data_IF_185904894519
#
_entry.id   IF_185904894519
#
_cell.length_a   1.000
_cell.length_b   1.000
_cell.length_c   1.000
_cell.angle_alpha   90.00
_cell.angle_beta   90.00
_cell.angle_gamma   90.00
#
_symmetry.space_group_name_H-M   'P 1'
#
loop_
_entity.id
_entity.type
_entity.pdbx_description
1 polymer ?
#
# COMPACT_ATOMS: atom_id res chain seq x y z
N UNK A 1 -23.51 -28.44 -54.62
CA UNK A 1 -23.68 -29.14 -53.06
C UNK A 1 -22.71 -29.03 -51.60
N UNK A 2 -22.48 -27.74 -51.47
CA UNK A 2 -22.00 -27.43 -50.37
C UNK A 2 -22.50 -27.86 -48.86
N UNK A 3 -21.64 -28.86 -48.44
CA UNK A 3 -21.65 -29.41 -47.04
C UNK A 3 -21.58 -28.54 -45.72
N UNK A 4 -22.41 -27.64 -45.24
CA UNK A 4 -22.06 -27.37 -43.87
C UNK A 4 -21.68 -27.87 -42.75
N UNK A 5 -20.51 -27.85 -42.49
CA UNK A 5 -20.11 -28.95 -41.04
C UNK A 5 -21.15 -28.18 -39.61
N UNK A 6 -21.95 -29.02 -39.24
CA UNK A 6 -22.55 -28.39 -37.61
C UNK A 6 -21.58 -29.01 -36.87
N UNK A 7 -20.78 -27.97 -35.34
CA UNK A 7 -20.40 -28.12 -34.75
C UNK A 7 -21.24 -28.99 -33.64
N UNK A 8 -20.69 -30.55 -33.47
CA UNK A 8 -21.49 -30.62 -32.32
C UNK A 8 -20.93 -30.59 -30.99
N UNK A 9 -21.95 -30.30 -30.56
CA UNK A 9 -21.80 -29.51 -29.02
C UNK A 9 -21.63 -30.04 -28.26
N UNK A 10 -20.28 -30.15 -27.46
CA UNK A 10 -19.98 -30.85 -26.33
C UNK A 10 -20.33 -30.83 -24.76
N UNK A 11 -21.29 -31.50 -24.34
CA UNK A 11 -22.33 -31.25 -23.66
C UNK A 11 -21.54 -31.59 -22.07
N UNK A 12 -20.11 -31.29 -21.95
CA UNK A 12 -19.57 -31.41 -20.57
C UNK A 12 -19.86 -29.72 -20.24
N UNK A 13 -20.56 -28.72 -19.91
CA UNK A 13 -20.57 -27.83 -19.41
C UNK A 13 -21.64 -27.64 -18.46
N UNK A 14 -21.93 -28.57 -17.61
CA UNK A 14 -22.75 -28.87 -16.55
C UNK A 14 -21.81 -28.78 -15.47
N UNK A 15 -21.54 -28.05 -14.42
CA UNK A 15 -21.49 -27.70 -13.44
C UNK A 15 -20.68 -26.12 -13.25
N UNK A 16 -20.94 -24.83 -14.14
CA UNK A 16 -20.46 -23.57 -13.29
C UNK A 16 -21.45 -23.84 -11.82
N UNK A 17 -20.89 -22.98 -11.11
CA UNK A 17 -21.90 -22.63 -10.37
C UNK A 17 -22.73 -21.07 -11.39
N UNK A 18 -24.08 -21.07 -10.88
CA UNK A 18 -24.93 -20.30 -11.48
C UNK A 18 -24.55 -18.89 -10.71
N UNK A 19 -23.42 -18.19 -11.05
CA UNK A 19 -23.23 -16.93 -10.74
C UNK A 19 -24.43 -15.81 -10.80
N UNK A 20 -24.82 -15.11 -9.66
CA UNK A 20 -26.17 -14.65 -9.79
C UNK A 20 -25.50 -13.18 -10.60
N UNK A 21 -26.56 -12.03 -10.96
CA UNK A 21 -26.24 -10.80 -11.79
C UNK A 21 -25.92 -9.98 -10.90
N UNK A 22 -26.03 -10.37 -9.41
CA UNK A 22 -25.56 -9.26 -8.23
C UNK A 22 -24.25 -9.59 -7.97
N UNK A 23 -23.62 -10.81 -8.29
CA UNK A 23 -22.38 -11.49 -7.51
C UNK A 23 -21.09 -10.87 -8.68
N UNK A 24 -22.13 -11.11 -10.31
CA UNK A 24 -21.15 -11.03 -11.37
C UNK A 24 -20.79 -9.31 -11.08
N UNK A 25 -21.53 -8.60 -10.69
CA UNK A 25 -20.59 -7.09 -10.18
C UNK A 25 -19.79 -7.07 -9.78
N UNK A 26 -20.03 -7.62 -8.30
CA UNK A 26 -18.84 -7.56 -7.65
C UNK A 26 -17.70 -8.41 -8.13
N UNK A 27 -17.38 -8.97 -9.37
CA UNK A 27 -16.16 -9.96 -9.69
C UNK A 27 -15.38 -9.41 -10.24
N UNK A 28 -14.00 -9.16 -10.19
CA UNK A 28 -13.01 -8.17 -10.88
C UNK A 28 -11.76 -9.70 -11.59
N UNK A 29 -12.16 -10.35 -11.38
CA UNK A 29 -11.22 -11.97 -11.80
C UNK A 29 -11.50 -12.86 -11.12
N UNK A 30 -10.72 -13.71 -11.37
CA UNK A 30 -10.57 -14.85 -10.73
C UNK A 30 -9.62 -14.08 -9.14
N UNK A 31 -10.01 -15.62 -8.29
CA UNK A 31 -9.72 -15.72 -6.62
C UNK A 31 -7.92 -15.66 -7.16
N UNK A 32 -7.31 -14.34 -6.26
CA UNK A 32 -5.53 -14.78 -6.14
C UNK A 32 -5.16 -16.00 -5.72
N UNK A 33 -5.88 -17.23 -5.35
CA UNK A 33 -5.93 -18.53 -4.73
C UNK A 33 -6.95 -18.99 -4.60
N UNK A 34 -7.03 -20.26 -4.39
CA UNK A 34 -8.04 -21.50 -4.28
C UNK A 34 -9.15 -20.88 -2.99
N UNK A 35 -8.14 -20.90 -2.00
CA UNK A 35 -9.03 -20.48 -0.60
C UNK A 35 -9.34 -18.81 0.02
N UNK A 36 -8.69 -18.14 -1.15
CA UNK A 36 -9.22 -16.52 -0.98
C UNK A 36 -10.79 -16.11 -0.65
N UNK A 37 -11.54 -16.80 -1.31
CA UNK A 37 -13.04 -16.58 -0.78
C UNK A 37 -13.18 -16.95 0.42
N UNK A 38 -13.01 -18.34 1.21
CA UNK A 38 -12.94 -18.78 1.91
C UNK A 38 -12.30 -17.86 3.37
N UNK A 39 -10.95 -17.16 3.19
CA UNK A 39 -10.26 -16.58 3.73
C UNK A 39 -11.02 -15.15 3.59
N UNK A 40 -11.66 -14.25 3.02
CA UNK A 40 -12.11 -12.94 2.46
C UNK A 40 -13.58 -12.85 3.10
N UNK A 41 -13.95 -13.91 3.20
CA UNK A 41 -15.59 -13.98 3.84
C UNK A 41 -15.43 -13.92 5.58
N UNK A 42 -14.86 -14.07 6.03
CA UNK A 42 -14.42 -13.48 7.31
C UNK A 42 -14.53 -12.02 7.66
N UNK A 43 -13.84 -11.37 6.43
CA UNK A 43 -14.09 -9.74 6.43
C UNK A 43 -14.36 -9.04 6.07
N UNK A 44 -15.33 -9.44 5.14
CA UNK A 44 -16.06 -8.83 4.36
C UNK A 44 -17.47 -8.38 4.88
N UNK A 45 -17.95 -8.73 5.65
CA UNK A 45 -19.38 -8.25 6.73
C UNK A 45 -18.81 -7.32 7.04
N UNK A 46 -17.45 -7.12 8.21
CA UNK A 46 -17.00 -6.30 8.61
C UNK A 46 -16.27 -4.64 7.40
N UNK A 47 -16.00 -5.31 6.52
CA UNK A 47 -16.00 -3.75 5.54
C UNK A 47 -17.23 -3.43 5.57
N UNK A 48 -18.36 -4.06 4.93
CA UNK A 48 -19.43 -3.38 4.99
C UNK A 48 -19.71 -2.45 6.15
N UNK A 49 -19.82 -2.88 7.03
CA UNK A 49 -20.21 -2.22 8.48
C UNK A 49 -19.53 -0.98 8.36
N UNK A 50 -17.99 -1.31 8.14
CA UNK A 50 -16.59 0.01 8.16
C UNK A 50 -17.57 1.13 6.86
N UNK A 51 -17.96 0.49 5.49
CA UNK A 51 -18.27 1.43 4.56
C UNK A 51 -19.41 2.19 4.82
N UNK A 52 -20.14 1.86 5.80
CA UNK A 52 -21.70 2.07 6.07
C UNK A 52 -21.61 3.95 6.41
N UNK A 53 -20.66 4.61 6.85
CA UNK A 53 -20.16 5.57 7.40
C UNK A 53 -18.84 5.95 7.27
N UNK A 54 -18.40 5.89 6.30
CA UNK A 54 -16.82 5.81 5.66
C UNK A 54 -17.13 7.62 5.31
N UNK A 55 -17.67 7.82 3.69
CA UNK A 55 -18.40 9.18 3.68
C UNK A 55 -19.00 10.06 4.95
N UNK A 56 -18.89 9.22 5.94
CA UNK A 56 -19.63 10.71 7.25
C UNK A 56 -18.06 10.99 8.04
N UNK A 57 -17.39 9.95 8.15
CA UNK A 57 -16.66 9.99 8.89
C UNK A 57 -15.66 11.16 8.32
N UNK A 58 -14.96 11.05 7.21
CA UNK A 58 -14.33 12.00 6.19
C UNK A 58 -14.90 13.32 6.34
N UNK A 59 -16.03 13.23 6.31
CA UNK A 59 -16.71 14.97 6.23
C UNK A 59 -16.14 15.55 7.71
N UNK A 60 -16.65 15.06 8.74
CA UNK A 60 -16.47 15.06 9.73
C UNK A 60 -15.08 15.00 10.56
N UNK A 61 -14.28 14.35 10.03
CA UNK A 61 -12.70 14.49 10.78
C UNK A 61 -13.03 13.51 12.05
N UNK A 62 -13.91 12.56 11.58
CA UNK A 62 -14.41 11.63 13.17
C UNK A 62 -13.40 10.38 12.78
N UNK A 63 -11.53 10.41 13.32
CA UNK A 63 -10.85 9.35 13.62
C UNK A 63 -11.58 8.01 13.68
N UNK A 64 -11.05 6.31 13.15
CA UNK A 64 -11.78 5.64 12.79
C UNK A 64 -10.79 4.72 13.68
N UNK A 65 -11.20 4.83 15.09
CA UNK A 65 -10.18 4.30 16.35
C UNK A 65 -10.99 2.76 16.38
N UNK A 66 -12.77 2.99 16.49
CA UNK A 66 -13.58 1.91 16.74
C UNK A 66 -13.09 0.83 15.22
N UNK A 67 -13.14 1.31 14.48
CA UNK A 67 -12.61 0.50 13.04
C UNK A 67 -11.37 0.14 12.90
N UNK A 68 -10.34 0.60 13.40
CA UNK A 68 -8.88 -0.35 13.70
C UNK A 68 -9.37 -1.13 14.57
N UNK A 69 -10.02 -1.00 15.82
CA UNK A 69 -10.10 -1.74 16.99
C UNK A 69 -10.43 -3.10 16.53
N UNK A 70 -11.68 -3.10 15.69
CA UNK A 70 -12.38 -4.49 15.29
C UNK A 70 -11.76 -4.87 13.92
N UNK A 71 -11.05 -4.30 13.74
CA UNK A 71 -9.91 -4.92 12.04
C UNK A 71 -8.80 -5.70 13.36
N UNK A 72 -8.38 -5.03 14.28
CA UNK A 72 -7.72 -6.47 15.59
C UNK A 72 -8.64 -7.15 15.89
N UNK A 73 -9.65 -6.79 16.70
CA UNK A 73 -10.48 -7.96 17.01
C UNK A 73 -10.89 -9.24 16.00
N UNK A 74 -11.07 -8.74 14.80
CA UNK A 74 -11.27 -9.89 14.00
C UNK A 74 -10.12 -11.03 13.06
N UNK A 75 -8.82 -10.20 14.24
CA UNK A 75 -8.05 -10.80 13.42
C UNK A 75 -6.97 -10.83 12.08
N UNK A 76 -7.74 -8.98 11.53
CA UNK A 76 -6.77 -8.64 10.04
C UNK A 76 -5.86 -8.29 9.84
N UNK A 77 -5.12 -7.93 11.55
CA UNK A 77 -3.69 -7.17 11.54
C UNK A 77 -2.90 -8.33 11.53
N UNK A 78 -3.55 -10.10 11.73
CA UNK A 78 -2.61 -11.05 12.04
C UNK A 78 -2.41 -12.23 10.75
N UNK A 79 -3.05 -11.18 9.17
CA UNK A 79 -2.59 -11.75 8.29
C UNK A 79 -1.81 -12.59 7.96
N UNK A 80 -0.53 -12.20 8.15
CA UNK A 80 0.46 -12.71 7.75
C UNK A 80 1.31 -14.03 8.85
N UNK A 81 0.66 -13.55 9.79
CA UNK A 81 1.26 -14.73 11.19
C UNK A 81 1.02 -15.77 10.88
N UNK A 82 1.96 -16.84 11.14
CA UNK A 82 1.62 -18.12 11.09
C UNK A 82 1.04 -18.86 11.78
N UNK A 83 0.11 -19.54 11.81
CA UNK A 83 -0.84 -20.60 12.35
C UNK A 83 -0.58 -20.92 13.98
N UNK A 84 0.22 -21.43 13.79
CA UNK A 84 1.48 -21.28 15.46
C UNK A 84 0.90 -20.10 16.43
N UNK A 85 1.13 -18.76 15.51
CA UNK A 85 0.82 -17.37 16.64
C UNK A 85 -1.06 -16.96 16.10
N UNK A 86 -1.77 -17.90 15.92
CA UNK A 86 -2.85 -17.68 15.62
C UNK A 86 -3.16 -16.57 14.44
N UNK A 87 -2.55 -16.50 13.57
CA UNK A 87 -2.76 -15.57 12.39
C UNK A 87 -3.08 -16.66 10.99
N UNK A 88 -2.97 -16.01 9.66
CA UNK A 88 -3.82 -16.84 9.11
C UNK A 88 -2.71 -17.61 7.95
N UNK A 89 -1.31 -17.08 7.55
CA UNK A 89 -0.32 -17.62 6.91
C UNK A 89 -0.81 -16.65 5.76
N UNK A 90 -1.49 -15.69 5.58
CA UNK A 90 -2.15 -15.22 4.01
C UNK A 90 -0.31 -15.17 3.43
N UNK A 91 -1.11 -15.35 1.77
CA UNK A 91 0.36 -15.21 0.97
C UNK A 91 0.74 -13.44 0.83
N UNK A 92 1.01 -12.98 0.37
CA UNK A 92 1.60 -11.68 -0.40
C UNK A 92 0.14 -11.31 -1.12
N UNK A 93 -0.39 -11.82 -2.38
CA UNK A 93 -1.11 -11.56 -3.12
C UNK A 93 -2.77 -11.76 -2.76
N UNK A 94 -2.77 -12.98 -0.95
CA UNK A 94 -4.25 -12.80 -0.29
C UNK A 94 -3.94 -11.40 0.35
N UNK A 95 -2.99 -10.94 1.29
CA UNK A 95 -2.65 -9.91 1.42
C UNK A 95 -3.13 -8.81 0.92
N UNK A 96 -2.66 -8.50 -0.18
CA UNK A 96 -3.06 -7.62 -1.08
C UNK A 96 -4.37 -7.06 -1.60
N UNK A 97 -4.78 -8.49 -1.81
CA UNK A 97 -6.20 -8.54 -2.21
C UNK A 97 -6.93 -8.10 -1.43
N UNK A 98 -7.21 -8.92 -0.38
CA UNK A 98 -7.74 -7.93 0.83
C UNK A 98 -7.81 -6.40 1.71
N UNK A 99 -6.62 -5.83 1.27
CA UNK A 99 -6.21 -4.36 1.48
C UNK A 99 -7.03 -3.63 0.40
N UNK A 100 -7.07 -4.43 -1.24
CA UNK A 100 -7.78 -3.66 -2.20
C UNK A 100 -9.64 -3.95 -1.33
N UNK A 101 -9.96 -5.07 -0.81
CA UNK A 101 -11.23 -5.08 -0.59
C UNK A 101 -11.50 -3.90 1.07
N UNK A 102 -10.54 -3.87 1.26
CA UNK A 102 -11.02 -2.75 2.87
C UNK A 102 -10.96 -1.45 2.18
N UNK A 103 -9.42 -1.27 1.29
CA UNK A 103 -10.17 0.53 0.84
C UNK A 103 -11.29 0.54 0.36
N UNK A 104 -11.92 -0.17 -1.02
CA UNK A 104 -13.01 -0.56 -1.13
C UNK A 104 -14.09 0.29 -0.27
N UNK A 105 -14.18 0.08 1.21
CA UNK A 105 -14.71 0.15 2.04
C UNK A 105 -14.31 1.55 2.87
N UNK A 106 -13.16 1.87 3.43
CA UNK A 106 -11.93 3.01 3.35
C UNK A 106 -10.71 2.75 3.32
N UNK A 107 -10.22 3.57 2.77
CA UNK A 107 -8.82 4.22 2.26
C UNK A 107 -8.39 4.02 3.30
N UNK A 108 -8.16 4.98 4.08
CA UNK A 108 -7.67 5.37 5.10
C UNK A 108 -7.22 4.47 6.03
N UNK A 109 -7.78 3.28 6.64
CA UNK A 109 -7.93 2.51 7.30
C UNK A 109 -6.63 1.13 6.49
N UNK A 110 -6.45 0.81 5.31
CA UNK A 110 -5.16 0.12 4.79
C UNK A 110 -3.89 1.08 4.85
N UNK A 111 -4.07 2.10 4.38
CA UNK A 111 -2.78 2.86 4.86
C UNK A 111 -2.29 3.00 6.66
N UNK A 112 -3.29 3.39 7.07
CA UNK A 112 -3.13 3.33 9.07
C UNK A 112 -2.38 2.13 9.28
N UNK A 113 -2.61 0.96 8.49
CA UNK A 113 -2.30 -0.52 8.64
C UNK A 113 -0.63 -0.72 7.76
N UNK A 114 -0.13 0.15 6.94
CA UNK A 114 0.38 -0.24 5.92
C UNK A 114 2.24 -0.56 7.18
N UNK A 115 2.04 0.53 8.01
CA UNK A 115 3.62 0.33 8.79
C UNK A 115 3.31 -1.31 9.05
N UNK A 116 2.78 -1.76 10.07
CA UNK A 116 2.49 -2.58 10.44
C UNK A 116 2.32 -4.03 9.86
N UNK A 117 1.55 -4.04 8.42
CA UNK A 117 2.30 -5.11 7.53
C UNK A 117 3.70 -5.09 7.40
N UNK A 118 4.43 -4.23 6.70
CA UNK A 118 5.49 -3.72 6.79
C UNK A 118 6.67 -4.32 7.92
N UNK A 119 5.99 -4.19 9.10
CA UNK A 119 7.38 -4.42 10.05
C UNK A 119 6.54 -5.74 10.47
N UNK A 120 5.59 -6.57 9.95
CA UNK A 120 5.40 -8.15 9.92
C UNK A 120 5.92 -8.78 9.31
N UNK A 121 6.32 -8.13 7.69
CA UNK A 121 7.95 -8.71 7.15
C UNK A 121 9.35 -8.93 7.50
N UNK A 122 9.49 -7.60 7.99
CA UNK A 122 10.81 -7.40 9.03
C UNK A 122 10.66 -8.71 10.13
N UNK A 123 9.29 -8.92 11.21
CA UNK A 123 9.54 -9.91 11.47
C UNK A 123 9.80 -11.21 11.73
N UNK A 124 8.94 -11.42 10.27
CA UNK A 124 8.67 -12.96 9.53
C UNK A 124 10.09 -13.88 8.95
N UNK A 125 10.64 -12.44 8.40
CA UNK A 125 12.46 -12.65 8.05
C UNK A 125 13.49 -12.33 8.71
N UNK A 126 13.24 -12.33 9.97
CA UNK A 126 14.35 -12.09 10.81
C UNK A 126 15.49 -13.06 11.30
N UNK A 127 17.13 -12.82 10.93
CA UNK A 127 17.52 -14.09 11.55
C UNK A 127 18.29 -13.91 12.86
N UNK A 128 17.30 -12.61 13.80
CA UNK A 128 17.43 -13.05 15.20
C UNK A 128 16.25 -13.91 15.82
N UNK A 129 16.53 -14.73 16.57
CA UNK A 129 15.57 -15.47 16.40
C UNK A 129 14.79 -14.58 18.46
N UNK A 130 15.28 -14.68 18.77
CA UNK A 130 14.99 -13.74 20.17
C UNK A 130 14.31 -12.25 19.85
N UNK A 131 14.67 -11.47 18.59
CA UNK A 131 13.55 -10.37 18.22
C UNK A 131 13.00 -11.11 17.79
N UNK A 132 12.59 -12.00 16.75
CA UNK A 132 11.16 -12.48 16.11
C UNK A 132 10.13 -12.81 16.81
N UNK A 133 11.09 -13.89 17.96
CA UNK A 133 9.91 -14.56 18.86
C UNK A 133 9.30 -13.40 19.43
N UNK A 134 9.84 -12.72 20.26
CA UNK A 134 9.30 -11.29 21.01
C UNK A 134 7.97 -11.03 20.73
N UNK A 135 8.45 -10.62 19.53
CA UNK A 135 7.86 -9.38 18.22
C UNK A 135 6.30 -10.56 17.69
N UNK A 136 6.61 -12.12 17.59
CA UNK A 136 5.55 -12.33 17.20
C UNK A 136 4.31 -12.84 18.28
N UNK A 137 5.02 -13.02 19.37
CA UNK A 137 4.29 -12.80 20.60
C UNK A 137 3.14 -11.63 20.79
N UNK A 138 4.14 -10.48 20.28
CA UNK A 138 3.10 -9.47 20.67
C UNK A 138 2.29 -8.93 19.74
N UNK A 139 2.18 -9.43 18.42
CA UNK A 139 1.84 -9.21 17.20
C UNK A 139 0.15 -10.50 17.06
N UNK A 140 0.19 -11.48 17.88
CA UNK A 140 -0.32 -12.45 17.87
C UNK A 140 -1.05 -12.00 19.42
N UNK A 141 -1.10 -11.16 20.37
CA UNK A 141 -1.74 -10.60 21.01
C UNK A 141 -2.72 -9.53 20.54
N UNK A 142 -1.87 -8.95 19.59
CA UNK A 142 -2.86 -8.26 18.81
C UNK A 142 -2.54 -6.71 18.87
N UNK A 143 -1.13 -6.93 19.00
CA UNK A 143 -0.05 -5.40 19.02
C UNK A 143 -0.01 -5.25 17.87
N UNK A 144 0.00 -3.26 17.32
CA UNK A 144 -0.30 -3.05 16.04
C UNK A 144 1.16 -1.75 16.15
N UNK A 145 2.17 -1.85 14.82
CA UNK A 145 3.03 -0.92 14.77
C UNK A 145 2.81 0.22 14.13
N UNK A 146 2.84 1.42 14.22
CA UNK A 146 3.19 2.66 13.49
C UNK A 146 4.50 3.53 13.53
N UNK A 147 4.69 4.40 12.65
CA UNK A 147 6.12 4.96 12.39
C UNK A 147 6.17 6.13 12.07
N UNK A 148 7.44 6.48 12.66
CA UNK A 148 8.10 7.86 12.78
C UNK A 148 9.08 7.98 12.61
N UNK A 149 9.31 8.00 10.69
CA UNK A 149 10.63 8.38 9.87
C UNK A 149 11.01 9.49 9.34
N UNK A 150 9.91 10.50 9.14
CA UNK A 150 10.46 11.75 8.38
C UNK A 150 10.94 12.97 9.31
N UNK A 151 11.81 13.65 9.18
CA UNK A 151 11.28 15.05 9.84
C UNK A 151 11.21 16.24 8.47
N UNK A 152 10.14 17.23 9.25
CA UNK A 152 10.14 18.26 8.44
C UNK A 152 11.37 19.30 8.23
N UNK A 153 11.43 19.81 6.63
CA UNK A 153 12.62 20.36 6.74
C UNK A 153 13.39 19.96 5.48
N UNK A 154 14.67 20.61 5.10
CA UNK A 154 15.05 20.27 3.91
C UNK A 154 16.34 19.29 3.96
N UNK A 155 16.49 18.96 5.22
CA UNK A 155 17.41 18.01 5.21
C UNK A 155 17.24 16.03 5.20
N UNK A 156 18.84 15.97 5.46
CA UNK A 156 18.84 14.51 4.43
C UNK A 156 18.33 13.27 5.48
N UNK A 157 17.61 12.46 5.49
CA UNK A 157 17.35 11.13 5.99
C UNK A 157 18.40 10.71 6.56
N UNK A 158 19.57 10.90 6.28
CA UNK A 158 20.57 10.13 6.92
C UNK A 158 21.47 10.98 8.05
N UNK A 159 20.87 12.08 8.51
CA UNK A 159 21.13 12.84 9.68
C UNK A 159 20.28 13.56 10.24
N UNK A 160 19.76 12.34 11.18
CA UNK A 160 17.78 12.97 11.98
C UNK A 160 18.64 13.61 12.96
N UNK A 161 17.49 14.90 13.46
CA UNK A 161 17.55 15.89 14.30
C UNK A 161 17.15 15.05 15.50
N UNK A 162 16.20 13.96 15.24
CA UNK A 162 15.73 12.77 16.12
C UNK A 162 16.93 12.10 16.45
N UNK A 163 17.31 11.95 18.01
CA UNK A 163 18.72 11.41 18.64
C UNK A 163 18.15 11.11 19.37
N UNK A 164 19.48 9.81 19.89
CA UNK A 164 19.41 8.93 21.35
C UNK A 164 20.59 9.63 21.92
N UNK A 165 20.66 9.76 23.27
CA UNK A 165 21.55 10.30 24.21
C UNK A 165 20.97 9.44 25.69
N UNK A 166 22.56 9.45 26.57
CA UNK A 166 22.50 8.70 27.44
C UNK A 166 22.18 9.77 28.88
N UNK A 167 21.40 9.60 29.91
CA UNK A 167 21.21 10.02 31.15
C UNK A 167 22.30 10.25 31.73
N UNK A 168 22.28 10.70 33.21
CA UNK A 168 22.91 10.82 34.15
C UNK A 168 22.88 9.39 35.03
N UNK A 169 21.51 8.29 34.46
CA UNK A 169 21.75 7.14 35.33
C UNK A 169 22.14 5.80 34.58
N UNK A 170 22.69 6.37 32.94
CA UNK A 170 23.16 5.49 32.01
C UNK A 170 22.29 4.72 31.31
N UNK A 171 20.73 5.22 31.23
CA UNK A 171 19.23 4.52 30.79
C UNK A 171 19.26 6.04 29.01
N UNK A 172 19.40 5.12 28.09
CA UNK A 172 19.12 5.50 26.70
C UNK A 172 17.67 6.53 26.62
N UNK A 173 17.99 7.77 26.14
CA UNK A 173 16.32 8.69 26.09
C UNK A 173 16.30 9.05 24.63
N UNK A 174 15.38 8.76 24.23
CA UNK A 174 14.96 9.26 22.89
C UNK A 174 14.57 11.15 22.85
N UNK A 175 15.27 11.54 22.06
CA UNK A 175 14.62 13.12 21.69
C UNK A 175 14.30 13.55 20.44
N UNK A 176 13.47 14.08 20.05
CA UNK A 176 13.35 14.87 18.10
C UNK A 176 11.75 15.09 18.27
N UNK A 177 11.40 14.93 17.39
CA UNK A 177 9.86 15.38 16.28
C UNK A 177 9.86 14.99 15.12
N UNK A 178 9.25 14.16 14.84
CA UNK A 178 9.05 13.91 13.02
C UNK A 178 7.24 14.11 12.95
N UNK A 179 7.47 14.08 11.57
CA UNK A 179 6.10 14.50 10.51
C UNK A 179 5.87 13.62 9.53
N UNK A 180 4.76 13.01 8.99
CA UNK A 180 4.37 12.09 8.13
C UNK A 180 4.40 10.62 9.00
N UNK A 181 3.82 10.84 10.45
CA UNK A 181 3.44 9.56 11.12
C UNK A 181 2.98 8.87 10.97
N UNK A 182 2.16 8.56 10.13
CA UNK A 182 0.96 7.75 9.49
C UNK A 182 0.66 6.35 10.22
N UNK A 183 -0.46 6.62 10.48
CA UNK A 183 -1.04 5.01 11.38
C UNK A 183 -0.33 5.07 13.29
N UNK A 184 0.55 6.02 13.32
CA UNK A 184 0.94 5.68 14.68
C UNK A 184 0.12 6.13 15.83
N UNK A 185 -0.76 7.40 15.54
CA UNK A 185 -1.50 7.62 16.85
C UNK A 185 -2.58 6.18 17.20
N UNK A 186 -3.13 5.41 16.17
CA UNK A 186 -3.84 4.18 16.25
C UNK A 186 -3.21 3.02 16.91
N UNK A 187 -1.39 2.75 16.92
CA UNK A 187 -0.72 1.79 17.12
C UNK A 187 -0.21 1.48 18.64
N UNK A 188 0.48 0.14 18.45
CA UNK A 188 0.37 0.20 20.07
C UNK A 188 2.18 0.34 20.74
N UNK A 189 2.33 0.52 19.42
CA UNK A 189 3.92 0.58 19.36
C UNK A 189 4.56 1.70 17.97
N UNK A 190 5.20 2.15 18.06
CA UNK A 190 6.41 3.47 17.25
C UNK A 190 7.43 3.04 16.61
N UNK A 191 7.62 2.83 15.52
CA UNK A 191 8.93 2.55 15.26
C UNK A 191 10.12 3.94 14.64
N UNK A 192 10.65 4.47 14.81
CA UNK A 192 11.52 5.43 15.28
C UNK A 192 12.94 5.50 14.69
N UNK A 193 13.13 6.41 13.33
CA UNK A 193 14.07 6.66 12.91
C UNK A 193 14.93 7.64 13.49
N UNK A 194 15.97 7.46 13.90
CA UNK A 194 16.88 8.04 14.89
C UNK A 194 18.39 7.90 14.62
N UNK A 195 19.31 9.01 14.91
CA UNK A 195 20.39 9.08 15.20
C UNK A 195 20.71 8.53 16.29
N UNK A 196 21.60 7.24 16.64
CA UNK A 196 22.19 6.78 17.52
C UNK A 196 23.30 7.59 18.41
N UNK A 197 23.72 6.51 19.33
CA UNK A 197 24.77 7.18 20.30
C UNK A 197 26.25 7.62 20.00
N UNK A 198 26.11 6.68 18.55
CA UNK A 198 27.45 6.92 17.83
C UNK A 198 27.65 7.77 16.52
N UNK A 199 26.19 8.50 16.21
CA UNK A 199 26.11 9.53 15.34
C UNK A 199 25.46 8.62 14.03
N UNK A 200 25.16 7.31 13.71
CA UNK A 200 24.72 6.70 12.80
C UNK A 200 22.95 6.41 12.77
N UNK A 201 22.68 6.05 11.44
CA UNK A 201 21.38 5.92 11.53
C UNK A 201 20.98 4.65 11.94
N UNK A 202 19.54 4.82 12.82
CA UNK A 202 19.52 3.79 13.48
C UNK A 202 17.82 3.82 13.53
N UNK A 203 17.31 2.66 13.82
CA UNK A 203 15.72 2.85 14.10
C UNK A 203 15.70 2.19 15.99
N UNK A 204 14.59 2.67 16.75
CA UNK A 204 14.35 2.15 18.07
C UNK A 204 12.70 2.00 18.06
N UNK A 205 11.95 1.13 18.64
CA UNK A 205 10.96 1.16 18.97
C UNK A 205 10.79 1.02 20.29
N UNK A 206 9.60 2.38 20.60
CA UNK A 206 8.73 2.65 21.70
C UNK A 206 6.94 2.28 21.84
N UNK A 207 6.81 2.18 23.09
CA UNK A 207 5.50 2.14 23.73
C UNK A 207 5.00 3.28 22.93
N UNK A 208 3.84 3.26 22.19
CA UNK A 208 2.61 5.09 21.88
C UNK A 208 2.68 5.73 23.15
N UNK A 209 2.33 4.91 24.01
CA UNK A 209 1.95 5.72 25.54
C UNK A 209 2.76 5.56 26.56
N UNK A 210 4.13 5.88 25.98
CA UNK A 210 5.05 5.55 27.06
C UNK A 210 5.23 7.74 27.49
N UNK A 211 5.79 7.62 28.84
CA UNK A 211 5.84 9.02 28.86
C UNK A 211 6.89 9.41 28.13
N UNK A 212 6.29 10.97 27.86
CA UNK A 212 7.07 11.71 26.53
C UNK A 212 6.65 11.59 25.32
N UNK A 213 5.95 10.57 24.81
CA UNK A 213 5.33 10.11 23.45
C UNK A 213 4.44 11.08 23.22
N UNK A 214 4.03 11.91 22.35
CA UNK A 214 2.74 12.63 21.80
C UNK A 214 3.10 12.52 20.37
N UNK A 215 1.70 11.91 19.98
CA UNK A 215 1.36 12.12 18.76
C UNK A 215 -0.09 13.21 18.15
N UNK A 216 -0.06 14.02 17.35
CA UNK A 216 -0.74 14.98 16.94
C UNK A 216 -1.71 14.28 15.85
N UNK A 217 -3.08 14.86 16.14
CA UNK A 217 -3.89 14.56 14.59
C UNK A 217 -3.98 15.95 13.92
N UNK A 218 -2.75 16.70 13.29
CA UNK A 218 -2.55 17.54 12.74
C UNK A 218 -2.65 17.78 11.50
N UNK A 219 -2.70 16.25 10.63
CA UNK A 219 -2.38 16.42 9.10
C UNK A 219 -3.28 16.93 8.36
N UNK A 220 -2.96 18.24 7.93
CA UNK A 220 -3.47 19.03 6.78
C UNK A 220 -3.43 18.65 5.15
N UNK A 221 -3.44 17.79 4.82
CA UNK A 221 -3.23 17.45 3.47
C UNK A 221 -4.87 16.79 3.16
N UNK A 222 -4.93 17.22 1.84
CA UNK A 222 -6.58 17.01 1.04
C UNK A 222 -7.18 16.05 1.08
N UNK A 223 -6.30 14.76 0.99
CA UNK A 223 -6.49 13.38 0.95
C UNK A 223 -5.98 12.76 2.37
N UNK A 224 -6.53 11.71 2.55
CA UNK A 224 -6.16 10.76 3.50
C UNK A 224 -6.17 11.52 4.65
N UNK A 225 -7.53 12.36 5.03
CA UNK A 225 -7.22 12.96 6.34
C UNK A 225 -7.38 12.56 7.21
N UNK A 226 -7.90 10.83 7.87
CA UNK A 226 -7.83 10.34 9.12
C UNK A 226 -6.80 9.26 9.48
N UNK A 227 -5.63 9.27 8.46
CA UNK A 227 -4.51 8.53 8.81
C UNK A 227 -3.42 9.12 9.86
N UNK A 228 -4.20 10.20 10.52
CA UNK A 228 -3.46 10.85 11.16
C UNK A 228 -2.15 10.95 11.19
N UNK A 229 -1.01 11.32 9.76
CA UNK A 229 0.06 11.49 9.18
C UNK A 229 0.53 13.00 9.66
N UNK A 230 0.31 12.96 10.79
CA UNK A 230 0.80 14.63 11.11
C UNK A 230 2.32 14.30 12.08
N UNK A 231 2.32 15.02 12.97
CA UNK A 231 3.43 14.95 13.89
C UNK A 231 3.89 14.49 14.86
N UNK A 232 4.73 13.42 15.23
CA UNK A 232 5.53 13.00 16.63
C UNK A 232 6.61 13.58 17.57
N UNK A 233 6.05 13.97 18.35
CA UNK A 233 6.99 14.25 19.71
C UNK A 233 7.61 13.47 20.57
N UNK A 234 9.14 13.45 20.91
CA UNK A 234 9.30 13.07 21.62
C UNK A 234 10.09 13.74 22.30
N UNK A 235 10.16 13.77 23.91
CA UNK A 235 11.16 14.42 24.88
C UNK A 235 11.05 13.39 26.04
N UNK A 236 12.40 13.31 26.27
CA UNK A 236 12.69 12.37 27.26
C UNK A 236 12.51 11.19 27.54
N UNK A 237 12.05 10.85 26.00
CA UNK A 237 11.55 8.92 26.60
C UNK A 237 12.54 8.12 26.83
N UNK A 238 12.40 7.08 27.56
CA UNK A 238 13.14 5.58 27.64
C UNK A 238 12.95 4.95 26.63
N UNK A 239 14.24 4.16 26.33
CA UNK A 239 14.73 3.26 25.30
C UNK A 239 15.04 2.09 26.04
N UNK A 240 14.12 1.02 25.48
CA UNK A 240 14.33 -0.87 26.18
C UNK A 240 15.65 -1.06 24.59
N UNK A 241 16.92 -1.15 25.38
CA UNK A 241 18.04 -1.77 24.56
C UNK A 241 17.62 -2.63 23.56
N UNK A 242 16.64 -3.52 24.02
CA UNK A 242 15.86 -4.68 22.94
C UNK A 242 15.40 -4.34 22.22
N UNK A 243 15.15 -3.10 22.17
CA UNK A 243 13.88 -2.46 21.04
C UNK A 243 14.71 -1.78 20.32
N UNK A 244 16.33 -1.63 19.84
CA UNK A 244 17.36 -1.10 19.08
C UNK A 244 17.37 -2.12 17.75
N UNK A 245 16.91 -1.54 16.46
CA UNK A 245 16.98 -2.07 15.27
C UNK A 245 18.24 -1.08 14.90
N UNK A 246 19.19 -2.03 14.22
CA UNK A 246 20.46 -1.57 13.64
C UNK A 246 20.10 -1.15 12.27
N UNK A 247 20.87 -0.23 11.63
CA UNK A 247 20.35 0.31 9.96
C UNK A 247 20.69 -1.34 9.15
N UNK A 248 20.19 -1.58 8.05
CA UNK A 248 20.09 -2.62 7.45
C UNK A 248 19.69 -3.90 7.59
N UNK A 249 18.73 -3.70 8.73
CA UNK A 249 17.45 -5.35 9.51
C UNK A 249 16.46 -5.58 8.33
N UNK A 250 16.08 -4.13 7.89
CA UNK A 250 15.12 -4.06 7.09
C UNK A 250 14.48 -4.91 5.82
N UNK A 251 13.52 -5.93 5.61
CA UNK A 251 13.50 -7.19 4.94
C UNK A 251 13.88 -6.36 3.28
N UNK A 252 14.31 -6.89 2.39
CA UNK A 252 14.85 -6.77 1.05
C UNK A 252 14.09 -5.75 0.46
N UNK A 253 12.87 -6.38 -0.11
CA UNK A 253 11.62 -5.74 -0.81
C UNK A 253 10.61 -4.92 0.05
N UNK A 254 11.55 -4.54 0.83
CA UNK A 254 9.95 -3.23 1.62
C UNK A 254 10.04 -2.24 0.49
N UNK A 255 10.70 -1.82 -0.11
CA UNK A 255 10.23 -0.10 -1.19
C UNK A 255 9.31 -0.83 -1.81
N UNK A 256 9.22 -1.79 -2.83
CA UNK A 256 8.26 -2.34 -3.86
C UNK A 256 7.02 -2.89 -2.70
N UNK A 257 7.37 -3.36 -1.55
CA UNK A 257 6.15 -3.52 -0.35
C UNK A 257 4.94 -2.49 -0.01
N UNK A 258 5.83 -1.63 0.27
CA UNK A 258 5.05 -0.42 1.02
C UNK A 258 4.48 0.62 -0.01
N UNK A 259 5.23 0.60 -1.44
CA UNK A 259 4.69 1.02 -2.80
C UNK A 259 3.50 0.39 -3.30
N UNK A 260 3.25 -0.96 -3.47
CA UNK A 260 2.52 -1.52 -3.87
C UNK A 260 1.25 -1.64 -2.81
N UNK A 261 1.41 -1.72 -1.33
CA UNK A 261 0.17 -1.04 -0.43
C UNK A 261 -0.60 0.02 -0.89
N UNK A 262 0.11 1.01 -0.93
CA UNK A 262 -0.76 2.20 -2.02
C UNK A 262 -1.17 1.86 -3.45
N UNK A 263 -1.10 1.30 -3.90
CA UNK A 263 -1.81 0.99 -5.37
C UNK A 263 -2.91 -0.11 -5.33
N UNK A 264 -2.67 -0.73 -4.44
CA UNK A 264 -3.70 -1.47 -3.73
C UNK A 264 -5.13 -0.85 -3.25
N UNK A 265 -4.55 0.24 -2.30
CA UNK A 265 -5.50 1.15 -1.85
C UNK A 265 -6.35 2.16 -3.41
N UNK A 266 -5.32 2.52 -3.81
CA UNK A 266 -5.32 3.42 -4.93
C UNK A 266 -6.79 2.90 -5.86
N UNK A 267 -6.25 1.22 -6.24
CA UNK A 267 -7.21 0.55 -6.51
C UNK A 267 -8.63 -0.20 -6.11
N UNK A 268 -8.51 -0.32 -4.48
CA UNK A 268 -9.67 -0.11 -3.85
C UNK A 268 -10.64 1.05 -3.73
N UNK A 269 -9.67 2.55 -3.82
CA UNK A 269 -10.52 3.35 -4.53
C UNK A 269 -11.14 3.77 -5.77
N UNK A 270 -10.66 3.24 -6.44
CA UNK A 270 -11.05 3.03 -8.04
C UNK A 270 -12.47 1.96 -8.45
N UNK A 271 -12.24 0.93 -7.35
CA UNK A 271 -13.66 0.12 -7.55
C UNK A 271 -14.46 0.80 -6.49
N UNK A 272 -14.49 1.45 -5.56
CA UNK A 272 -15.51 2.03 -4.99
C UNK A 272 -16.39 3.04 -5.91
N UNK A 273 -15.22 3.58 -6.49
CA UNK A 273 -15.59 5.01 -7.25
C UNK A 273 -16.56 4.50 -8.65
N UNK A 274 -16.18 3.19 -8.99
CA UNK A 274 -16.87 2.60 -9.99
C UNK A 274 -18.29 2.03 -9.22
N UNK A 275 -18.69 1.55 -8.79
CA UNK A 275 -19.58 1.15 -7.66
C UNK A 275 -20.82 2.11 -7.28
N UNK A 276 -20.17 3.30 -6.93
CA UNK A 276 -20.66 4.66 -6.49
C UNK A 276 -21.38 5.61 -7.82
N UNK A 277 -20.72 5.69 -8.74
CA UNK A 277 -20.71 5.74 -9.87
C UNK A 277 -22.46 5.06 -10.71
N UNK A 278 -22.00 4.00 -11.01
CA UNK A 278 -22.83 3.07 -10.96
C UNK A 278 -23.95 3.21 -10.71
N UNK A 279 -24.05 3.00 -9.03
CA UNK A 279 -25.35 3.21 -8.78
C UNK A 279 -26.07 4.61 -8.67
N UNK A 280 -25.13 5.69 -8.75
CA UNK A 280 -25.42 7.29 -8.65
C UNK A 280 -26.66 7.19 -10.83
N UNK A 281 -25.69 7.04 -11.62
CA UNK A 281 -26.36 6.87 -13.03
C UNK A 281 -27.86 5.82 -13.50
N UNK A 282 -27.68 4.58 -11.86
CA UNK A 282 -28.51 3.92 -12.29
C UNK A 282 -29.91 4.32 -11.53
N UNK A 283 -29.88 5.51 -10.35
CA UNK A 283 -31.40 6.26 -9.70
C UNK A 283 -31.76 7.58 -10.63
N UNK A 284 -30.38 8.19 -11.45
CA UNK A 284 -30.83 9.40 -12.24
C UNK A 284 -31.75 8.95 -12.80
N UNK A 285 -33.13 10.16 -12.85
CA UNK A 285 -34.17 9.59 -13.36
C UNK A 285 -34.60 10.88 -14.76
N UNK A 286 -33.65 12.10 -14.43
CA UNK A 286 -33.17 13.18 -15.27
C UNK A 286 -32.47 12.99 -16.44
N UNK A 287 -32.74 13.16 -18.06
CA UNK A 287 -31.48 13.53 -19.05
C UNK A 287 -31.73 14.64 -19.45
N UNK A 288 -30.57 15.03 -20.19
CA UNK A 288 -30.32 16.20 -20.29
C UNK A 288 -30.85 16.10 -22.31
N UNK A 289 -31.75 17.69 -22.69
CA UNK A 289 -32.41 17.36 -24.06
C UNK A 289 -31.48 17.04 -25.36
N UNK A 290 -30.28 16.88 -25.07
CA UNK A 290 -29.27 16.44 -26.33
C UNK A 290 -28.81 14.81 -25.79
N UNK A 291 -29.17 14.61 -24.87
CA UNK A 291 -28.78 12.90 -24.92
C UNK A 291 -29.78 11.77 -25.51
N UNK A 292 -29.21 10.80 -25.79
CA UNK A 292 -29.20 9.42 -26.90
C UNK A 292 -30.78 9.34 -26.17
N UNK A 293 -31.34 9.32 -24.91
CA UNK A 293 -32.25 8.60 -24.55
C UNK A 293 -32.60 9.38 -23.78
N UNK A 294 -34.07 9.33 -23.43
CA UNK A 294 -34.98 9.59 -22.20
C UNK A 294 -34.00 9.24 -20.75
N UNK A 295 -33.53 8.12 -20.23
CA UNK A 295 -33.10 7.19 -19.12
C UNK A 295 -32.04 7.44 -19.55
N UNK A 296 -31.07 8.04 -18.57
CA UNK A 296 -29.31 8.24 -17.88
C UNK A 296 -28.81 6.61 -18.12
N UNK A 297 -29.56 5.46 -17.32
CA UNK A 297 -28.63 4.38 -17.19
C UNK A 297 -28.89 3.56 -18.64
N UNK A 298 -29.90 4.10 -19.63
CA UNK A 298 -29.68 3.43 -20.93
C UNK A 298 -28.67 4.33 -22.23
N UNK A 299 -28.47 5.57 -21.68
CA UNK A 299 -27.35 6.03 -22.41
C UNK A 299 -25.80 5.59 -22.67
N UNK A 300 -25.64 5.34 -24.19
CA UNK A 300 -24.37 4.71 -24.38
C UNK A 300 -23.68 5.59 -24.21
N UNK A 301 -23.62 6.81 -24.24
CA UNK A 301 -22.53 7.60 -23.82
C UNK A 301 -21.71 7.71 -22.64
N UNK A 302 -23.13 7.35 -21.33
CA UNK A 302 -23.06 7.50 -20.36
C UNK A 302 -22.61 6.25 -19.56
N UNK A 303 -23.00 5.30 -20.36
CA UNK A 303 -22.49 3.82 -20.24
C UNK A 303 -21.09 3.80 -20.53
N UNK A 304 -20.59 4.36 -21.74
CA UNK A 304 -19.01 4.19 -22.38
C UNK A 304 -18.09 4.53 -21.16
N UNK A 305 -18.75 6.20 -20.90
CA UNK A 305 -17.82 6.98 -19.01
C UNK A 305 -17.83 5.86 -18.10
N UNK A 306 -18.95 5.22 -17.46
CA UNK A 306 -18.86 3.66 -16.73
C UNK A 306 -17.96 2.87 -17.09
N UNK A 307 -18.05 2.15 -18.51
CA UNK A 307 -17.45 1.22 -18.69
C UNK A 307 -15.78 1.33 -18.79
N UNK A 308 -15.68 2.79 -19.05
CA UNK A 308 -13.66 3.39 -19.07
C UNK A 308 -13.51 3.07 -17.67
N UNK A 309 -14.10 3.65 -16.73
CA UNK A 309 -13.74 3.83 -15.35
C UNK A 309 -13.96 1.88 -14.73
N UNK A 310 -14.97 1.27 -14.78
CA UNK A 310 -14.41 -0.10 -14.63
C UNK A 310 -13.32 -1.08 -15.00
N UNK A 311 -12.71 -0.39 -16.58
CA UNK A 311 -12.16 -1.46 -17.27
C UNK A 311 -10.86 -0.47 -16.16
N UNK A 312 -10.44 0.76 -15.92
CA UNK A 312 -9.24 0.74 -14.83
C UNK A 312 -9.10 0.45 -13.99
N UNK A 313 -10.30 0.08 -13.14
CA UNK A 313 -10.17 -0.76 -12.03
C UNK A 313 -10.01 -1.69 -11.81
N UNK A 314 -10.31 -2.70 -12.97
CA UNK A 314 -10.01 -4.34 -13.38
C UNK A 314 -8.56 -3.91 -13.36
N UNK A 315 -8.14 -3.41 -14.96
CA UNK A 315 -6.63 -3.38 -14.69
C UNK A 315 -5.85 -2.75 -13.61
N UNK A 316 -5.95 -1.74 -12.98
CA UNK A 316 -5.32 -1.69 -11.61
C UNK A 316 -5.31 -2.60 -10.51
N UNK A 317 -6.09 -3.49 -10.53
CA UNK A 317 -6.16 -4.85 -9.63
C UNK A 317 -5.29 -6.02 -9.94
N UNK A 318 -5.67 -6.18 -11.74
CA UNK A 318 -4.61 -6.97 -12.63
C UNK A 318 -2.99 -6.70 -12.35
N UNK A 319 -2.82 -5.75 -11.93
CA UNK A 319 -1.52 -4.95 -11.64
C UNK A 319 -0.52 -5.18 -10.43
N UNK A 320 -1.88 -4.84 -9.34
CA UNK A 320 -1.55 -5.15 -8.65
C UNK A 320 -1.13 -6.45 -7.76
N UNK A 321 -2.21 -7.40 -8.37
CA UNK A 321 -2.09 -9.01 -8.15
C UNK A 321 -0.62 -9.95 -8.74
N UNK A 322 -0.27 -8.66 -10.48
CA UNK A 322 1.31 -8.98 -10.89
C UNK A 322 2.52 -8.95 -9.96
N UNK A 323 2.48 -8.01 -8.99
CA UNK A 323 3.68 -7.47 -8.54
C UNK A 323 3.72 -7.72 -7.00
N UNK A 324 2.29 -8.41 -6.52
CA UNK A 324 2.06 -9.39 -5.03
C UNK A 324 2.75 -10.35 -5.60
N UNK A 325 2.09 -11.12 -6.49
CA UNK A 325 3.23 -12.28 -6.91
C UNK A 325 4.81 -12.44 -7.26
N UNK A 326 4.98 -11.32 -7.81
CA UNK A 326 6.67 -10.75 -8.21
C UNK A 326 7.13 -10.85 -6.07
N UNK A 327 6.48 -10.00 -5.24
CA UNK A 327 6.81 -9.81 -3.54
C UNK A 327 6.92 -11.29 -3.10
N UNK A 328 5.93 -12.16 -3.29
CA UNK A 328 5.98 -13.30 -2.88
C UNK A 328 6.99 -14.22 -2.94
N UNK A 329 7.46 -14.20 -4.52
CA UNK A 329 8.75 -15.22 -4.99
C UNK A 329 9.89 -14.47 -3.89
N UNK A 330 10.35 -12.92 -3.42
CA UNK A 330 11.07 -12.39 -2.80
C UNK A 330 10.92 -12.98 -1.89
N UNK A 331 9.91 -12.93 -0.74
CA UNK A 331 9.71 -13.16 0.31
C UNK A 331 10.20 -14.87 0.84
N UNK A 332 9.50 -15.66 -0.36
CA UNK A 332 9.78 -16.99 -0.54
C UNK A 332 11.44 -17.49 -0.76
N UNK A 333 12.62 -16.55 -1.43
CA UNK A 333 13.24 -16.78 -1.35
C UNK A 333 14.02 -16.07 -0.35
N UNK A 334 14.00 -15.41 0.87
CA UNK A 334 14.58 -14.89 2.04
C UNK A 334 14.21 -15.72 2.72
N UNK A 335 13.38 -16.91 2.84
CA UNK A 335 13.28 -17.79 3.98
C UNK A 335 14.26 -19.37 3.14
N UNK A 336 14.49 -18.92 2.24
CA UNK A 336 15.26 -20.16 1.32
C UNK A 336 16.65 -19.88 0.91
N UNK A 337 17.49 -20.47 1.88
CA UNK A 337 19.30 -19.43 1.54
C UNK A 337 19.90 -20.62 0.25
N UNK A 338 19.26 -21.40 0.03
CA UNK A 338 19.63 -22.25 -1.09
C UNK A 338 18.86 -21.84 -2.78
N UNK A 339 17.82 -21.10 -3.07
CA UNK A 339 17.16 -20.48 -3.85
C UNK A 339 17.76 -19.65 -5.13
N UNK A 340 16.82 -18.69 -5.78
CA UNK A 340 17.63 -18.46 -6.65
C UNK A 340 17.94 -17.11 -6.02
N UNK A 341 18.81 -15.91 -6.76
CA UNK A 341 19.45 -15.09 -6.47
C UNK A 341 18.34 -13.87 -5.48
N UNK A 342 18.18 -13.97 -3.89
CA UNK A 342 17.14 -12.97 -3.61
C UNK A 342 17.37 -11.23 -4.37
N UNK A 343 18.42 -11.01 -4.40
CA UNK A 343 18.40 -9.66 -5.13
C UNK A 343 17.92 -9.38 -6.68
N UNK A 344 18.14 -10.33 -6.87
CA UNK A 344 17.63 -10.65 -8.76
C UNK A 344 16.31 -10.10 -8.60
N UNK A 345 15.61 -11.58 -7.49
CA UNK A 345 14.54 -11.34 -7.34
C UNK A 345 13.73 -10.00 -6.75
N UNK A 346 14.47 -9.73 -5.85
CA UNK A 346 13.98 -8.35 -5.36
C UNK A 346 14.14 -6.70 -6.69
N UNK A 347 15.07 -7.03 -7.36
CA UNK A 347 15.36 -5.91 -8.59
C UNK A 347 13.85 -6.32 -9.62
N UNK A 348 13.89 -7.53 -9.67
CA UNK A 348 12.66 -7.62 -10.25
C UNK A 348 11.16 -6.89 -10.01
N UNK A 349 11.10 -7.41 -8.42
CA UNK A 349 9.86 -6.71 -7.92
C UNK A 349 9.54 -5.36 -7.98
N UNK A 350 11.24 -4.63 -7.89
CA UNK A 350 11.37 -2.96 -7.85
C UNK A 350 10.96 -2.38 -9.40
N UNK A 351 11.29 -3.69 -10.17
CA UNK A 351 11.20 -2.76 -11.39
C UNK A 351 9.51 -2.89 -11.62
N UNK A 352 8.75 -4.25 -11.78
CA UNK A 352 7.62 -4.39 -11.38
C UNK A 352 6.46 -3.62 -10.77
N UNK A 353 6.77 -2.66 -9.97
CA UNK A 353 6.12 -1.75 -8.65
C UNK A 353 6.31 -1.06 -9.49
N UNK A 354 7.38 -0.26 -10.01
CA UNK A 354 7.39 1.16 -10.57
C UNK A 354 6.75 0.95 -12.17
N UNK A 355 6.92 -0.09 -12.84
CA UNK A 355 6.13 -0.27 -14.00
C UNK A 355 4.16 0.31 -13.91
N UNK A 356 3.94 -0.64 -12.67
CA UNK A 356 2.96 -0.16 -12.29
C UNK A 356 2.29 0.51 -11.47
N UNK A 357 2.97 1.48 -10.78
CA UNK A 357 2.66 2.58 -10.41
C UNK A 357 2.70 3.63 -11.24
N UNK A 358 3.18 3.73 -12.45
CA UNK A 358 3.14 4.67 -13.58
C UNK A 358 1.42 4.14 -14.31
N UNK A 359 1.18 3.04 -14.40
CA UNK A 359 0.11 2.52 -15.30
C UNK A 359 -1.11 2.68 -14.00
N UNK A 360 -1.10 2.22 -13.36
CA UNK A 360 -2.35 2.53 -11.89
C UNK A 360 -2.41 3.66 -11.77
N UNK A 361 -1.25 4.44 -10.94
CA UNK A 361 -1.53 6.13 -10.59
C UNK A 361 -2.49 6.68 -12.03
N UNK A 362 -2.19 6.87 -13.33
CA UNK A 362 -2.90 7.31 -14.48
C UNK A 362 -4.49 7.33 -14.35
N UNK A 363 -4.35 5.84 -14.40
CA UNK A 363 -5.73 5.39 -14.81
C UNK A 363 -6.84 5.88 -13.51
N UNK A 364 -6.58 5.51 -12.57
CA UNK A 364 -6.83 6.14 -11.13
C UNK A 364 -7.31 7.53 -11.10
N UNK A 365 -6.57 8.00 -11.73
CA UNK A 365 -7.00 9.78 -11.33
C UNK A 365 -8.00 10.13 -12.57
N UNK A 366 -7.58 9.61 -13.79
CA UNK A 366 -8.37 9.54 -15.07
C UNK A 366 -9.71 9.35 -14.55
N UNK A 367 -9.81 8.25 -13.84
CA UNK A 367 -11.40 7.19 -13.68
C UNK A 367 -11.97 8.03 -12.74
N UNK A 368 -11.02 8.87 -11.71
CA UNK A 368 -12.03 9.59 -10.66
C UNK A 368 -11.78 11.41 -11.07
N UNK A 369 -11.89 11.63 -12.18
CA UNK A 369 -11.77 13.02 -12.64
C UNK A 369 -13.54 12.38 -13.82
N UNK A 370 -13.05 11.58 -14.78
CA UNK A 370 -13.69 10.80 -15.43
C UNK A 370 -15.75 11.02 -15.29
N UNK A 371 -15.61 10.49 -13.78
CA UNK A 371 -16.99 10.14 -13.12
C UNK A 371 -17.74 10.85 -13.10
N UNK A 372 -17.79 12.69 -12.90
CA UNK A 372 -18.39 13.69 -12.78
C UNK A 372 -19.13 14.07 -14.41
N UNK A 373 -17.72 13.37 -15.56
CA UNK A 373 -19.00 13.45 -16.79
C UNK A 373 -20.21 12.69 -16.73
N UNK A 374 -19.71 11.68 -16.24
CA UNK A 374 -21.41 10.21 -15.81
C UNK A 374 -22.59 11.05 -15.60
N UNK A 375 -22.26 12.06 -14.23
CA UNK A 375 -22.86 12.62 -13.39
C UNK A 375 -23.36 13.59 -13.31
N UNK A 376 -22.87 14.60 -14.25
CA UNK A 376 -22.36 16.12 -14.51
C UNK A 376 -22.70 16.97 -12.95
N UNK A 377 -23.26 18.28 -12.75
CA UNK A 377 -23.11 19.40 -11.96
C UNK A 377 -22.94 18.76 -10.51
N UNK A 378 -24.35 18.47 -10.13
CA UNK A 378 -24.92 18.00 -8.89
C UNK A 378 -23.99 16.71 -8.60
N UNK A 379 -22.99 16.13 -9.20
CA UNK A 379 -22.02 15.60 -8.18
C UNK A 379 -21.18 16.39 -7.87
N UNK A 380 -20.68 17.36 -8.13
CA UNK A 380 -20.10 18.35 -7.32
C UNK A 380 -20.27 18.64 -6.48
N UNK A 381 -21.97 18.54 -5.41
CA UNK A 381 -21.86 18.78 -4.24
C UNK A 381 -21.29 17.77 -3.24
N UNK A 382 -21.00 18.57 -1.87
CA UNK A 382 -19.91 17.72 -1.08
C UNK A 382 -20.64 16.53 -0.82
N UNK A 383 -21.78 16.88 0.02
CA UNK A 383 -22.49 15.67 0.58
C UNK A 383 -22.89 14.37 -0.36
N UNK A 384 -22.26 14.23 -1.89
CA UNK A 384 -22.29 12.96 -1.79
C UNK A 384 -20.67 12.32 -2.33
N UNK A 385 -19.96 13.58 -1.67
CA UNK A 385 -18.15 12.60 -1.34
C UNK A 385 -17.83 12.55 -2.29
N UNK A 386 -18.13 12.49 -4.05
CA UNK A 386 -17.50 11.62 -4.97
C UNK A 386 -15.88 12.71 -5.08
N UNK A 387 -16.09 14.20 -5.18
CA UNK A 387 -13.90 14.68 -5.34
C UNK A 387 -13.25 13.31 -3.88
N UNK A 388 -14.08 12.76 -3.22
CA UNK A 388 -12.89 12.03 -2.06
C UNK A 388 -12.08 11.39 -2.53
N UNK A 389 -12.58 10.52 -3.92
CA UNK A 389 -11.70 9.64 -4.67
C UNK A 389 -10.77 10.49 -5.05
N UNK A 390 -10.39 11.41 -6.11
CA UNK A 390 -9.46 12.00 -6.44
C UNK A 390 -8.27 12.90 -4.97
N UNK A 391 -9.43 12.93 -4.45
CA UNK A 391 -8.37 13.45 -3.20
C UNK A 391 -7.41 12.20 -2.75
N UNK A 392 -7.86 11.66 -2.68
CA UNK A 392 -7.44 10.66 -1.63
C UNK A 392 -6.17 9.72 -2.46
N UNK A 393 -7.20 9.86 -3.80
CA UNK A 393 -5.85 9.31 -5.10
C UNK A 393 -4.58 9.97 -5.04
N UNK A 394 -4.70 11.12 -5.27
CA UNK A 394 -3.78 12.11 -5.81
C UNK A 394 -2.68 12.32 -4.54
N UNK A 395 -3.50 12.01 -3.05
CA UNK A 395 -2.36 12.47 -1.93
C UNK A 395 -1.76 11.03 -2.20
N UNK A 396 -2.24 9.83 -2.45
CA UNK A 396 -1.42 8.89 -2.23
C UNK A 396 -0.15 8.75 -3.34
N UNK A 397 -0.72 8.79 -4.45
CA UNK A 397 0.20 8.73 -5.98
C UNK A 397 1.30 9.74 -5.37
N UNK A 398 1.19 10.86 -4.50
CA UNK A 398 2.32 12.10 -4.39
C UNK A 398 3.33 11.49 -3.55
N UNK A 399 3.12 10.68 -2.82
CA UNK A 399 3.81 9.94 -1.23
C UNK A 399 5.24 9.78 -2.08
N UNK A 400 5.43 8.67 -3.12
CA UNK A 400 6.25 8.49 -4.05
C UNK A 400 6.37 9.25 -5.42
N UNK A 401 7.60 9.81 -5.63
CA UNK A 401 7.60 10.82 -6.94
C UNK A 401 7.18 9.84 -7.73
N UNK A 402 6.72 9.58 -8.43
CA UNK A 402 6.23 8.81 -9.99
C UNK A 402 7.19 9.37 -11.16
N UNK A 403 7.17 10.61 -10.80
CA UNK A 403 8.29 11.25 -12.60
C UNK A 403 9.31 10.69 -12.56
N UNK A 404 10.26 10.36 -11.58
CA UNK A 404 11.21 9.21 -11.99
C UNK A 404 11.59 7.70 -12.38
N UNK A 405 10.19 7.47 -12.38
CA UNK A 405 9.61 5.68 -12.74
C UNK A 405 10.50 5.56 -14.45
N UNK A 406 9.36 6.41 -14.96
CA UNK A 406 9.65 5.87 -16.47
C UNK A 406 11.48 6.40 -17.22
N UNK A 407 11.81 7.35 -16.13
CA UNK A 407 13.55 7.17 -16.57
C UNK A 407 13.94 5.61 -15.96
N UNK A 408 14.03 4.90 -14.70
CA UNK A 408 14.42 4.04 -14.16
C UNK A 408 13.87 2.70 -15.45
N UNK A 409 13.05 2.80 -15.66
CA UNK A 409 12.18 2.11 -16.72
C UNK A 409 13.52 1.56 -17.99
N UNK A 410 13.38 2.87 -18.07
CA UNK A 410 14.17 3.34 -19.86
C UNK A 410 15.57 2.62 -19.49
N UNK A 411 15.89 3.36 -18.56
CA UNK A 411 17.55 3.43 -18.18
C UNK A 411 17.73 1.54 -17.99
N UNK A 412 16.98 0.75 -17.53
CA UNK A 412 17.06 -0.61 -17.25
C UNK A 412 16.51 -1.21 -18.92
N UNK A 413 15.81 -0.71 -19.47
CA UNK A 413 15.18 -1.26 -20.51
C UNK A 413 16.51 -1.20 -21.95
N UNK A 414 17.13 0.08 -22.08
CA UNK A 414 18.23 0.43 -23.03
C UNK A 414 19.73 -0.02 -22.45
N UNK A 415 19.86 -0.13 -21.09
CA UNK A 415 20.94 0.26 -20.56
C UNK A 415 21.29 -1.48 -19.64
N UNK A 416 20.57 -1.77 -19.18
CA UNK A 416 20.24 -2.90 -18.31
C UNK A 416 20.81 -2.75 -16.62
N UNK A 417 20.41 -1.51 -16.41
CA UNK A 417 20.81 -0.71 -15.24
C UNK A 417 19.70 -1.02 -14.31
N UNK A 418 20.39 -1.45 -13.05
CA UNK A 418 19.16 -2.00 -12.51
C UNK A 418 18.29 -1.55 -11.24
N UNK A 419 17.55 -1.23 -10.99
CA UNK A 419 15.93 -0.28 -10.21
C UNK A 419 17.34 -0.24 -8.84
N UNK A 420 17.33 0.98 -8.34
CA UNK A 420 18.10 1.55 -7.31
C UNK A 420 17.33 0.40 -5.97
N UNK A 421 17.97 -0.22 -5.00
CA UNK A 421 17.27 -1.05 -4.19
C UNK A 421 16.06 -0.44 -3.35
N UNK A 422 16.61 1.19 -2.81
CA UNK A 422 16.28 2.28 -1.81
C UNK A 422 16.40 3.36 -2.40
N UNK A 423 15.33 4.00 -2.49
CA UNK A 423 15.36 5.76 -2.97
C UNK A 423 15.57 6.57 -1.43
N UNK A 424 15.95 7.19 -1.58
CA UNK A 424 16.48 8.48 -0.23
C UNK A 424 15.85 10.00 -0.75
N UNK A 425 15.56 10.72 0.02
CA UNK A 425 15.36 11.97 0.11
C UNK A 425 16.29 13.15 0.87
N UNK A 426 17.04 13.74 0.19
CA UNK A 426 18.17 14.40 0.68
C UNK A 426 19.37 14.56 -0.54
N UNK A 427 20.53 15.29 -0.48
CA UNK A 427 21.41 14.99 -0.65
C UNK A 427 22.29 14.12 -2.09
N UNK A 428 22.02 14.78 -3.29
CA UNK A 428 22.25 13.84 -4.20
C UNK A 428 24.05 13.15 -4.30
N UNK A 429 24.67 14.11 -4.03
CA UNK A 429 26.06 14.43 -4.44
C UNK A 429 26.69 12.91 -4.04
N UNK A 430 26.15 12.14 -3.33
CA UNK A 430 26.51 10.58 -3.08
C UNK A 430 26.29 9.55 -4.39
N UNK A 431 25.32 10.34 -4.72
CA UNK A 431 24.82 9.42 -6.31
C UNK A 431 25.63 9.75 -7.17
N UNK A 432 26.02 10.61 -7.32
CA UNK A 432 27.05 11.28 -8.40
C UNK A 432 28.16 10.88 -8.53
N UNK A 433 29.07 10.47 -6.71
CA UNK A 433 30.18 9.56 -6.92
C UNK A 433 30.24 8.38 -6.99
N UNK A 434 28.90 7.24 -6.64
CA UNK A 434 28.99 6.01 -6.79
C UNK A 434 28.22 5.97 -8.31
N UNK A 435 27.53 6.70 -8.86
CA UNK A 435 27.44 6.45 -10.70
C UNK A 435 29.18 6.74 -11.40
N UNK A 436 29.83 7.70 -10.68
CA UNK A 436 31.39 7.58 -11.73
C UNK A 436 32.08 6.51 -11.19
N UNK A 437 31.94 6.06 -9.88
CA UNK A 437 32.56 4.78 -9.52
C UNK A 437 32.32 3.62 -10.45
N UNK A 438 30.64 3.41 -10.22
CA UNK A 438 30.62 2.28 -11.81
C UNK A 438 31.16 2.51 -12.88
N UNK A 439 30.66 3.76 -13.40
CA UNK A 439 31.38 3.78 -14.70
C UNK A 439 32.68 3.48 -14.93
N UNK A 440 33.68 4.05 -13.86
CA UNK A 440 35.69 3.87 -13.89
C UNK A 440 35.32 2.08 -13.85
N UNK A 441 34.71 1.31 -12.95
CA UNK A 441 34.76 0.13 -12.67
C UNK A 441 34.33 -0.92 -14.00
N UNK A 442 33.58 -0.06 -14.73
CA UNK A 442 32.88 -0.86 -15.59
C UNK A 442 33.67 -0.28 -17.20
N UNK A 443 34.60 0.35 -17.26
CA UNK A 443 35.76 0.95 -18.25
C UNK A 443 36.68 0.14 -17.99
N UNK A 444 37.01 -0.11 -16.86
CA UNK A 444 38.19 -1.35 -16.46
C UNK A 444 38.38 -2.90 -16.90
N UNK A 445 36.51 -3.15 -17.18
CA UNK A 445 36.55 -4.55 -17.38
C UNK A 445 36.61 -4.58 -18.64
N UNK A 446 35.95 -3.32 -19.75
CA UNK A 446 36.37 -3.50 -21.48
C UNK A 446 37.48 -3.64 -21.70
N UNK A 447 38.64 -3.69 -21.29
CA UNK A 447 39.99 -3.31 -21.75
C UNK A 447 40.96 -4.58 -21.38
N UNK A 448 40.13 -5.72 -21.67
CA UNK A 448 41.27 -7.35 -21.24
C UNK A 448 40.27 -8.00 -22.03
N UNK A 449 40.14 -8.05 -23.92
CA UNK A 449 40.44 -9.33 -24.76
C UNK A 449 41.40 -8.79 -25.59
N UNK A 450 42.58 -9.38 -25.52
CA UNK A 450 43.60 -9.47 -27.07
C UNK A 450 43.62 -10.47 -27.89
N UNK A 451 43.23 -9.97 -29.33
CA UNK A 451 43.03 -10.89 -30.37
C UNK A 451 42.99 -12.10 -30.44
#
# INVERSE_FOLDING_TARGET
MTHFYHPTVNTQLQHRPQITTSQLFRVWGEAVSTRYDTLASQFRPLFEQIKQHALQREQRHELPIEQIQWLKDSGFTRLRLPKAYGGYEATLPELFALLIELAEADSNLPQILRIHFGFTEDVLVSQDPVFQQRWLERLARGDTIGSAWSEGGTESIHAFKTHLSTDESGKIRLNGEKYYTTGSLYANWVEVGVTDLHGESSTVIVPRHAQGVDILDDWNGFGQQLTASGTARFTDVLVDPSEFLPEGTRFKYSAAFYQLIQLAIITGLTRAATYDVSAAVAKRTRNYSHANTPLVQNDPQILQVVGQIRTAAYTAGVLVEKVAQSLERTYSAALDSHGASEADLNALAELESAQAQGVITQLALDASTLLFDALGASAADKKYGFDRYWRNIRTLASHNPRVFKARIIGDFSVNGTLPPYQWRIGDTSKIEAQAEQSTLNNASSVSLTPT
#
